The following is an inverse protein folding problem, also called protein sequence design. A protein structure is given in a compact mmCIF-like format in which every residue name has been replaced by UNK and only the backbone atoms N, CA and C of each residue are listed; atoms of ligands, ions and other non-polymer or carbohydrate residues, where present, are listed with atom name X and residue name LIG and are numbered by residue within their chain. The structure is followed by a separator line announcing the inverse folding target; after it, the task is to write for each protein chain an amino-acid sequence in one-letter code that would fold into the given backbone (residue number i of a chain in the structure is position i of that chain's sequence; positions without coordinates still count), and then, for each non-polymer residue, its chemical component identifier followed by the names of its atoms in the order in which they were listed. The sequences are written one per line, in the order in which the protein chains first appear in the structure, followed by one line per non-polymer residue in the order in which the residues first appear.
data_IF_236521292681
#
_entry.id   IF_236521292681
#
_cell.length_a   1.000
_cell.length_b   1.000
_cell.length_c   1.000
_cell.angle_alpha   90.00
_cell.angle_beta   90.00
_cell.angle_gamma   90.00
#
_symmetry.space_group_name_H-M   'P 1'
#
loop_
_entity.id
_entity.type
_entity.pdbx_description
1 polymer ?
#
# COMPACT_ATOMS: atom_id res chain seq x y z
N UNK A 1 0.80 -0.56 2.79
CA UNK A 1 -0.58 -1.41 2.32
C UNK A 1 -1.93 -0.58 2.62
N UNK A 2 -2.66 -1.28 1.60
CA UNK A 2 -4.29 -1.09 1.80
C UNK A 2 -5.22 -1.94 2.57
N UNK A 3 -5.99 -1.57 3.96
CA UNK A 3 -6.99 -2.90 4.13
C UNK A 3 -8.28 -1.78 4.64
N UNK A 4 -9.49 -2.75 4.63
CA UNK A 4 -10.79 -2.98 5.55
C UNK A 4 -11.35 -2.20 3.97
N UNK A 5 -12.78 -1.83 4.22
CA UNK A 5 -13.47 -1.39 3.10
C UNK A 5 -12.98 0.01 2.72
N UNK A 6 -12.93 -0.05 1.09
CA UNK A 6 -12.05 0.57 0.41
C UNK A 6 -13.17 2.09 0.47
N UNK A 7 -12.56 2.97 0.45
CA UNK A 7 -13.31 4.46 -0.08
C UNK A 7 -13.16 5.09 -0.62
N UNK A 8 -13.29 6.11 -1.32
CA UNK A 8 -13.13 6.97 -2.95
C UNK A 8 -12.08 7.57 -2.38
N UNK A 9 -11.44 7.89 -1.11
CA UNK A 9 -10.38 8.71 -1.16
C UNK A 9 -9.03 7.86 -0.47
N UNK A 10 -8.98 6.83 -0.56
CA UNK A 10 -8.32 5.58 -0.69
C UNK A 10 -6.65 5.57 -0.88
N UNK A 11 -7.03 5.76 -2.08
CA UNK A 11 -5.65 5.94 -2.72
C UNK A 11 -4.79 7.45 -2.75
N UNK A 12 -5.76 8.34 -2.74
CA UNK A 12 -5.11 9.93 -2.52
C UNK A 12 -4.25 9.82 -1.07
N UNK A 13 -4.92 8.94 0.11
CA UNK A 13 -3.84 8.70 1.13
C UNK A 13 -2.64 7.73 0.10
N UNK A 14 -2.26 7.00 -0.08
CA UNK A 14 -1.77 5.74 -0.29
C UNK A 14 -0.57 7.26 -1.08
N UNK A 15 -1.05 7.42 -2.40
CA UNK A 15 -0.51 8.62 -2.81
C UNK A 15 0.01 9.54 -2.50
N UNK A 16 -0.38 10.57 -1.31
CA UNK A 16 0.13 11.38 -0.63
C UNK A 16 1.07 10.87 0.10
N UNK A 17 1.31 9.32 0.77
CA UNK A 17 2.39 9.05 1.69
C UNK A 17 3.90 8.62 0.40
N UNK A 18 3.42 7.78 -0.80
CA UNK A 18 4.33 8.02 -1.72
C UNK A 18 5.53 8.95 -2.08
N UNK A 19 4.48 10.08 -1.86
CA UNK A 19 4.61 11.29 -2.42
C UNK A 19 6.06 12.30 -1.82
N UNK A 20 5.43 12.26 -0.25
CA UNK A 20 6.14 12.92 1.13
C UNK A 20 7.26 12.00 1.22
N UNK A 21 7.45 10.52 1.08
CA UNK A 21 8.62 10.03 1.03
C UNK A 21 9.48 9.83 0.21
N UNK A 22 9.40 9.95 -1.69
CA UNK A 22 9.69 10.47 -2.53
C UNK A 22 10.60 11.55 -2.34
N UNK A 23 9.48 12.74 -1.81
CA UNK A 23 10.41 14.01 -1.55
C UNK A 23 11.37 14.62 -0.20
N UNK A 24 10.97 13.82 0.70
CA UNK A 24 11.81 13.55 2.02
C UNK A 24 13.15 13.16 1.98
N UNK A 25 13.71 12.28 0.80
CA UNK A 25 15.07 11.74 0.65
C UNK A 25 14.95 10.90 1.97
N UNK A 26 14.87 10.54 2.98
CA UNK A 26 14.76 10.06 4.40
C UNK A 26 14.51 8.33 3.57
N UNK A 27 13.92 7.79 2.63
CA UNK A 27 13.78 6.14 2.58
C UNK A 27 14.23 5.97 0.98
N UNK A 28 15.44 5.23 0.80
CA UNK A 28 15.72 4.44 -0.17
C UNK A 28 14.62 4.03 -1.12
N UNK A 29 13.68 3.43 0.14
CA UNK A 29 12.73 2.37 -0.81
C UNK A 29 11.74 2.41 -0.26
N UNK A 30 10.64 2.38 -0.88
CA UNK A 30 9.07 2.46 -0.19
C UNK A 30 8.25 1.16 -0.86
N UNK A 31 7.70 0.11 -0.03
CA UNK A 31 6.90 -1.12 -0.76
C UNK A 31 5.73 -0.81 -0.08
N UNK A 32 4.74 -1.25 -1.23
CA UNK A 32 3.30 -1.34 -0.94
C UNK A 32 2.92 -3.41 -0.94
N UNK A 33 2.47 -3.98 -0.14
CA UNK A 33 2.16 -5.38 -0.35
C UNK A 33 0.80 -4.95 -1.04
N UNK A 34 0.80 -6.08 -1.94
CA UNK A 34 -0.31 -6.59 -2.76
C UNK A 34 -1.64 -7.02 -1.95
N UNK A 35 -3.03 -6.71 -1.80
CA UNK A 35 -4.11 -7.79 -1.34
C UNK A 35 -4.00 -7.31 0.44
N UNK A 36 -3.36 -6.37 0.55
CA UNK A 36 -3.05 -5.81 2.07
C UNK A 36 -2.46 -6.65 2.93
N UNK A 37 -2.82 -7.46 3.96
CA UNK A 37 -2.33 -8.34 5.04
C UNK A 37 -2.13 -9.79 4.56
N UNK A 38 -2.74 -10.05 3.13
CA UNK A 38 -2.89 -11.65 2.80
C UNK A 38 -1.03 -11.60 1.84
N UNK A 39 -1.50 -10.75 0.99
CA UNK A 39 -0.29 -10.45 0.52
C UNK A 39 0.94 -10.03 0.94
N UNK A 40 1.32 -9.12 1.87
CA UNK A 40 2.24 -9.44 3.11
C UNK A 40 2.65 -10.99 3.48
N UNK A 41 1.24 -11.49 4.04
CA UNK A 41 2.36 -12.52 4.09
C UNK A 41 2.53 -13.63 2.89
N UNK A 42 2.19 -13.78 1.54
CA UNK A 42 2.82 -14.51 0.68
C UNK A 42 3.55 -13.68 0.15
N UNK A 43 4.56 -12.79 0.59
CA UNK A 43 5.63 -12.33 -0.12
C UNK A 43 5.31 -11.17 -1.33
N UNK A 44 3.96 -11.35 -1.67
CA UNK A 44 3.39 -10.16 -2.69
C UNK A 44 4.09 -8.54 -2.78
N UNK A 45 5.04 -8.37 -2.18
CA UNK A 45 5.26 -7.01 -1.92
C UNK A 45 5.87 -6.39 -3.26
N UNK A 46 5.49 -5.00 -3.32
CA UNK A 46 5.82 -4.89 -4.89
C UNK A 46 6.80 -3.10 -4.49
N UNK A 47 7.95 -2.53 -5.35
CA UNK A 47 8.58 -1.71 -4.93
C UNK A 47 7.73 -0.48 -5.64
N UNK A 48 7.09 0.62 -5.19
CA UNK A 48 6.68 1.91 -5.61
C UNK A 48 7.27 2.96 -5.19
N UNK A 49 8.19 3.05 -5.05
CA UNK A 49 9.54 4.00 -4.66
C UNK A 49 9.78 5.40 -6.04
N UNK A 50 9.71 4.21 -7.28
CA UNK A 50 9.77 5.05 -8.22
C UNK A 50 8.69 5.20 -9.72
N UNK A 51 7.71 5.26 -8.84
CA UNK A 51 6.28 5.33 -9.95
C UNK A 51 5.82 6.44 -10.40
N UNK A 52 5.72 6.57 -11.66
CA UNK A 52 5.87 7.51 -12.93
C UNK A 52 4.60 8.59 -11.70
N UNK A 53 4.63 10.43 -12.18
CA UNK A 53 4.05 10.84 -11.61
C UNK A 53 2.51 10.78 -12.06
N UNK A 54 2.78 10.67 -13.66
CA UNK A 54 1.54 10.50 -13.96
C UNK A 54 0.41 9.27 -13.46
N UNK A 55 1.10 8.52 -13.18
CA UNK A 55 0.46 7.15 -12.94
C UNK A 55 -0.08 7.44 -11.52
N UNK A 56 0.49 7.82 -10.38
CA UNK A 56 0.44 8.63 -9.29
C UNK A 56 -0.84 9.45 -9.46
N UNK A 57 -1.19 9.89 -10.02
CA UNK A 57 -2.17 10.83 -10.17
C UNK A 57 -3.13 10.50 -10.62
N UNK A 58 -3.21 9.32 -11.69
CA UNK A 58 -4.12 8.55 -12.18
C UNK A 58 -5.08 7.60 -10.83
N UNK A 59 -3.83 7.15 -9.89
CA UNK A 59 -4.26 5.96 -8.95
C UNK A 59 -4.95 6.79 -8.42
N UNK A 60 -4.46 8.24 -7.77
CA UNK A 60 -5.18 9.39 -6.44
C UNK A 60 -6.21 9.26 -7.30
N UNK A 61 -6.57 9.67 -8.41
CA UNK A 61 -8.29 9.92 -8.50
C UNK A 61 -9.24 8.63 -8.55
N UNK A 62 -8.21 7.29 -9.09
CA UNK A 62 -9.23 6.18 -8.89
C UNK A 62 -10.07 6.00 -7.64
N UNK A 63 -11.02 5.35 -7.35
CA UNK A 63 -11.87 4.61 -6.56
C UNK A 63 -11.10 3.60 -6.10
N UNK A 64 -11.56 3.07 -4.75
CA UNK A 64 -10.91 1.88 -4.20
C UNK A 64 -9.68 1.74 -3.77
N UNK A 65 -9.20 1.04 -3.54
CA UNK A 65 -7.62 0.53 -3.43
C UNK A 65 -6.42 -0.16 -4.30
N UNK A 66 -5.35 0.70 -4.99
CA UNK A 66 -5.02 0.23 -6.33
C UNK A 66 -4.09 -0.55 -5.57
N UNK A 67 -3.53 -1.14 -4.34
CA UNK A 67 -2.63 -2.23 -3.65
C UNK A 67 -3.31 -3.21 -3.99
N UNK A 68 -5.06 -3.45 -4.15
CA UNK A 68 -6.08 -4.31 -3.30
C UNK A 68 -6.21 -4.47 -1.48
N UNK A 69 -7.25 -4.73 -1.46
CA UNK A 69 -7.85 -4.67 0.10
C UNK A 69 -8.13 -6.12 0.73
N UNK A 70 -7.57 -6.16 2.05
CA UNK A 70 -9.10 -7.26 2.29
C UNK A 70 -9.48 -6.94 3.55
N UNK A 71 -10.11 -7.89 4.45
CA UNK A 71 -10.86 -8.20 5.79
C UNK A 71 -10.47 -9.23 6.93
N UNK A 72 -9.15 -9.81 6.47
CA UNK A 72 -8.91 -10.46 7.64
C UNK A 72 -8.23 -9.38 8.48
N UNK A 73 -8.27 -10.28 9.35
CA UNK A 73 -7.63 -9.66 10.61
C UNK A 73 -6.59 -10.64 11.40
N UNK A 74 -5.67 -9.84 11.83
CA UNK A 74 -4.37 -10.47 12.22
C UNK A 74 -5.03 -11.73 13.23
N UNK A 75 -4.01 -12.17 13.63
CA UNK A 75 -4.75 -13.47 14.43
C UNK A 75 -3.08 -13.88 15.71
N UNK A 76 -3.71 -14.74 16.63
CA UNK A 76 -2.51 -15.00 17.69
C UNK A 76 -2.01 -15.94 16.64
N UNK A 77 -2.48 -16.97 15.22
CA UNK A 77 -1.94 -18.24 14.78
C UNK A 77 -0.92 -17.21 13.96
N UNK A 78 -0.93 -15.73 13.48
CA UNK A 78 -0.01 -15.03 12.54
C UNK A 78 1.36 -14.60 13.24
N UNK A 79 0.95 -14.68 14.61
CA UNK A 79 2.49 -14.32 15.06
C UNK A 79 3.46 -15.03 15.13
N UNK A 80 4.91 -14.88 15.03
CA UNK A 80 5.90 -15.57 15.34
C UNK A 80 5.70 -16.34 16.65
N UNK A 81 6.49 -17.90 16.39
CA UNK A 81 6.31 -18.06 17.83
C UNK A 81 7.98 -17.96 18.26
N UNK A 82 7.79 -16.75 19.06
CA UNK A 82 8.99 -16.62 19.99
C UNK A 82 9.07 -17.55 21.44
#
# INVERSE_FOLDING_TARGET
MQSGGCTNVLNSSLVGIIDEASQSGAFDHVYGASLGLEGFFEDQVIDVSNVPRQTLNRIASAPGAALGSTRRRLTEDDLPVV
#
